data_IF_856394040078
#
_entry.id   IF_856394040078
#
_cell.length_a   1.000
_cell.length_b   1.000
_cell.length_c   1.000
_cell.angle_alpha   90.00
_cell.angle_beta   90.00
_cell.angle_gamma   90.00
#
_symmetry.space_group_name_H-M   'P 1'
#
loop_
_entity.id
_entity.type
_entity.pdbx_description
1 polymer ?
#
# COMPACT_ATOMS: atom_id res chain seq x y z
N UNK A 1 -10.80 -44.21 41.53
CA UNK A 1 -12.28 -43.80 41.03
C UNK A 1 -12.76 -42.94 41.39
N UNK A 2 -12.71 -41.69 41.29
CA UNK A 2 -13.38 -40.31 42.12
C UNK A 2 -12.98 -39.45 40.77
N UNK A 3 -13.56 -39.08 39.94
CA UNK A 3 -13.54 -37.82 38.83
C UNK A 3 -14.60 -37.58 38.22
N UNK A 4 -15.91 -37.81 38.34
CA UNK A 4 -17.22 -37.53 37.78
C UNK A 4 -18.14 -37.32 38.44
N UNK A 5 -18.00 -35.50 38.80
CA UNK A 5 -18.99 -34.96 39.75
C UNK A 5 -18.83 -33.44 39.65
N UNK A 6 -17.76 -33.26 38.61
CA UNK A 6 -17.97 -31.58 38.87
C UNK A 6 -17.92 -30.51 37.55
N UNK A 7 -18.80 -31.62 36.30
CA UNK A 7 -18.79 -31.02 35.30
C UNK A 7 -20.78 -31.07 34.60
N UNK A 8 -21.64 -31.06 36.02
CA UNK A 8 -22.77 -31.26 35.57
C UNK A 8 -23.20 -29.87 36.26
N UNK A 9 -22.70 -29.37 37.35
CA UNK A 9 -23.63 -28.07 38.10
C UNK A 9 -23.39 -26.26 38.08
N UNK A 10 -23.06 -26.43 36.68
CA UNK A 10 -22.86 -25.29 35.72
C UNK A 10 -23.80 -25.15 34.63
N UNK A 11 -24.67 -26.08 34.45
CA UNK A 11 -26.09 -25.83 33.66
C UNK A 11 -27.31 -25.86 34.17
N UNK A 12 -27.04 -24.36 35.12
CA UNK A 12 -28.50 -23.67 35.96
C UNK A 12 -28.83 -22.35 34.59
N UNK A 13 -30.04 -23.74 33.42
CA UNK A 13 -31.09 -22.57 32.87
C UNK A 13 -30.77 -21.04 33.34
N UNK A 14 -29.98 -20.41 32.13
CA UNK A 14 -30.42 -19.48 31.47
C UNK A 14 -31.28 -19.65 30.15
N UNK A 15 -32.45 -18.81 30.00
CA UNK A 15 -33.46 -19.56 29.01
C UNK A 15 -32.56 -18.98 27.70
N UNK A 16 -32.76 -19.69 26.54
CA UNK A 16 -32.54 -20.00 25.31
C UNK A 16 -32.59 -18.25 24.31
N UNK A 17 -33.03 -17.55 25.13
CA UNK A 17 -32.96 -16.31 25.04
C UNK A 17 -32.34 -15.23 24.83
N UNK A 18 -31.51 -15.59 26.38
CA UNK A 18 -30.40 -14.95 26.57
C UNK A 18 -29.06 -15.32 26.26
N UNK A 19 -29.48 -16.70 25.71
CA UNK A 19 -27.97 -17.23 25.01
C UNK A 19 -27.75 -16.35 23.28
N UNK A 20 -28.98 -16.42 22.82
CA UNK A 20 -29.08 -15.77 21.80
C UNK A 20 -28.53 -14.15 21.63
N UNK A 21 -28.98 -13.34 22.51
CA UNK A 21 -28.92 -12.15 23.20
C UNK A 21 -27.57 -11.61 23.71
N UNK A 22 -27.08 -12.48 24.59
CA UNK A 22 -25.51 -12.95 24.53
C UNK A 22 -24.53 -13.33 23.51
N UNK A 23 -25.27 -13.88 22.39
CA UNK A 23 -24.26 -14.14 21.28
C UNK A 23 -24.44 -13.06 20.11
N UNK A 24 -25.52 -12.41 20.24
CA UNK A 24 -25.23 -11.03 19.66
C UNK A 24 -24.82 -10.12 20.06
N UNK A 25 -24.88 -9.72 21.13
CA UNK A 25 -24.36 -8.81 21.72
C UNK A 25 -22.50 -9.35 21.88
N UNK A 26 -22.19 -10.68 21.91
CA UNK A 26 -20.57 -10.89 21.75
C UNK A 26 -20.33 -10.55 20.08
N UNK A 27 -21.18 -10.80 19.21
CA UNK A 27 -20.46 -10.96 17.41
C UNK A 27 -20.67 -9.15 17.14
N UNK A 28 -21.61 -8.61 18.03
CA UNK A 28 -21.56 -7.14 17.83
C UNK A 28 -20.08 -6.33 18.29
N UNK A 29 -19.48 -6.82 19.63
CA UNK A 29 -18.51 -5.78 20.25
C UNK A 29 -17.43 -6.48 19.94
N UNK A 30 -17.71 -8.02 19.10
CA UNK A 30 -16.39 -8.54 18.14
C UNK A 30 -15.85 -7.52 16.88
N UNK A 31 -16.88 -7.40 16.09
CA UNK A 31 -17.31 -6.91 14.81
C UNK A 31 -16.65 -5.15 15.06
N UNK A 32 -17.20 -4.42 15.71
CA UNK A 32 -16.65 -3.00 16.69
C UNK A 32 -15.18 -2.87 16.92
N UNK A 33 -14.82 -4.32 17.35
CA UNK A 33 -13.29 -4.23 17.77
C UNK A 33 -12.16 -4.73 17.09
N UNK A 34 -12.47 -5.59 16.06
CA UNK A 34 -12.06 -5.10 14.78
C UNK A 34 -12.11 -4.42 13.69
N UNK A 35 -13.67 -3.41 13.42
CA UNK A 35 -13.58 -2.45 12.66
C UNK A 35 -12.54 -0.96 13.51
N UNK A 36 -12.60 -0.88 14.61
CA UNK A 36 -11.50 0.06 15.46
C UNK A 36 -10.35 -0.37 15.19
N UNK A 37 -9.92 -1.59 15.18
CA UNK A 37 -8.62 -2.07 14.84
C UNK A 37 -7.90 -1.87 13.06
N UNK A 38 -9.01 -2.05 12.58
CA UNK A 38 -8.15 -1.39 11.18
C UNK A 38 -8.66 -0.40 10.80
N UNK A 39 -9.46 0.34 11.59
CA UNK A 39 -9.71 1.67 11.47
C UNK A 39 -8.59 2.74 11.54
N UNK A 40 -7.44 2.27 12.99
CA UNK A 40 -6.21 2.70 13.44
C UNK A 40 -5.07 2.32 12.55
N UNK A 41 -5.43 1.38 12.14
CA UNK A 41 -3.93 0.61 10.94
C UNK A 41 -4.28 1.54 9.59
N UNK A 42 -5.29 1.69 9.39
CA UNK A 42 -5.62 2.13 8.14
C UNK A 42 -5.17 3.58 8.63
N UNK A 43 -5.49 4.67 9.41
CA UNK A 43 -4.82 5.72 10.11
C UNK A 43 -3.60 5.55 10.03
N UNK A 44 -2.54 4.82 10.73
CA UNK A 44 -1.01 4.95 10.87
C UNK A 44 -0.76 4.61 9.48
N UNK A 45 -1.21 3.86 8.20
CA UNK A 45 -0.59 3.42 7.23
C UNK A 45 -1.02 5.14 6.59
N UNK A 46 -2.11 5.81 6.17
CA UNK A 46 -2.11 6.86 6.03
C UNK A 46 -1.44 7.76 6.63
N UNK A 47 -1.10 8.28 7.54
CA UNK A 47 -0.38 9.38 7.98
C UNK A 47 1.36 8.63 7.31
N UNK A 48 1.97 7.20 7.60
CA UNK A 48 2.89 7.29 6.66
C UNK A 48 3.14 7.55 5.23
N UNK A 49 2.34 7.06 4.77
CA UNK A 49 1.73 7.29 3.11
C UNK A 49 2.62 8.75 2.85
N UNK A 50 1.57 9.89 3.80
CA UNK A 50 1.43 11.14 3.63
C UNK A 50 3.11 11.64 3.86
N UNK A 51 3.79 11.45 5.06
CA UNK A 51 5.12 11.38 5.12
C UNK A 51 5.92 11.20 4.24
N UNK A 52 6.40 10.10 3.92
CA UNK A 52 7.23 9.30 2.60
C UNK A 52 6.70 10.84 1.53
N UNK A 53 5.64 10.63 1.18
CA UNK A 53 5.04 11.43 0.24
C UNK A 53 5.41 13.00 0.31
N UNK A 54 5.31 13.56 1.51
CA UNK A 54 6.14 14.78 2.05
C UNK A 54 8.16 14.39 1.89
N UNK A 55 8.68 14.13 2.22
CA UNK A 55 9.76 14.21 2.62
C UNK A 55 10.46 13.57 1.09
N UNK A 56 9.88 12.55 0.51
CA UNK A 56 10.59 11.65 -0.64
C UNK A 56 10.09 12.79 -2.15
N UNK A 57 8.83 13.53 -1.57
CA UNK A 57 8.51 13.86 -3.39
C UNK A 57 8.32 13.16 -4.07
N UNK A 58 7.69 11.44 -3.86
CA UNK A 58 7.44 10.34 -4.53
C UNK A 58 5.77 9.96 -3.97
N UNK A 59 5.22 9.54 -5.19
CA UNK A 59 3.67 8.95 -4.69
C UNK A 59 3.74 8.01 -5.93
N UNK A 60 3.35 6.86 -5.52
CA UNK A 60 2.55 5.69 -6.06
C UNK A 60 0.96 6.04 -7.04
N UNK A 61 0.92 5.73 -8.03
CA UNK A 61 -0.46 6.00 -8.55
C UNK A 61 -1.05 4.69 -9.34
N UNK A 62 -1.51 3.62 -8.88
CA UNK A 62 -2.18 2.40 -9.80
C UNK A 62 -2.79 2.98 -10.97
N UNK A 63 -2.19 2.79 -11.82
CA UNK A 63 -3.97 3.77 -13.08
C UNK A 63 -4.79 2.42 -13.71
N UNK A 64 -4.44 1.54 -13.56
CA UNK A 64 -5.35 0.37 -13.63
C UNK A 64 -4.35 -1.28 -13.58
N UNK A 65 -4.97 -2.37 -13.68
CA UNK A 65 -4.24 -3.66 -12.92
C UNK A 65 -2.66 -3.56 -13.39
N UNK A 66 -2.33 -3.33 -14.51
CA UNK A 66 -1.32 -3.86 -14.78
C UNK A 66 0.01 -2.56 -14.70
N UNK A 67 -0.82 -1.70 -15.04
CA UNK A 67 0.48 -0.20 -14.95
C UNK A 67 0.10 0.45 -13.54
N UNK A 68 1.59 1.35 -13.11
CA UNK A 68 2.26 1.14 -11.82
C UNK A 68 2.85 2.62 -12.42
N UNK A 69 2.24 3.96 -12.16
CA UNK A 69 3.01 5.06 -12.26
C UNK A 69 3.88 5.63 -10.99
N UNK A 70 4.96 6.44 -11.11
CA UNK A 70 5.34 6.59 -10.24
C UNK A 70 5.72 8.51 -10.39
N UNK A 71 5.03 9.36 -9.48
CA UNK A 71 4.83 10.49 -9.42
C UNK A 71 5.79 11.22 -8.95
N UNK A 72 6.97 12.08 -8.91
CA UNK A 72 7.54 12.83 -8.26
C UNK A 72 7.34 14.38 -8.10
N UNK A 73 7.55 14.51 -7.23
CA UNK A 73 7.52 16.41 -7.41
C UNK A 73 8.65 17.09 -6.30
N UNK A 74 9.17 18.08 -6.39
CA UNK A 74 10.50 18.56 -5.31
C UNK A 74 11.72 18.38 -6.37
N UNK A 75 11.32 18.68 -7.96
CA UNK A 75 12.75 18.13 -8.67
C UNK A 75 12.90 19.38 -8.53
N UNK A 76 12.20 20.36 -9.54
CA UNK A 76 12.30 21.79 -10.05
C UNK A 76 12.37 22.91 -8.82
N UNK A 77 13.62 23.18 -8.72
CA UNK A 77 13.95 24.45 -7.56
C UNK A 77 13.00 25.67 -7.54
N UNK A 78 12.60 25.89 -8.94
CA UNK A 78 11.81 26.90 -9.36
C UNK A 78 9.86 26.59 -9.21
N UNK A 79 9.94 25.68 -9.20
CA UNK A 79 8.19 24.81 -9.03
C UNK A 79 8.33 23.57 -8.51
N UNK A 80 8.19 23.39 -6.78
CA UNK A 80 8.11 22.46 -6.10
C UNK A 80 6.89 22.08 -6.94
N UNK A 81 6.02 21.73 -7.26
CA UNK A 81 4.66 21.47 -7.42
C UNK A 81 4.65 20.83 -8.56
N UNK A 82 5.52 21.30 -9.27
CA UNK A 82 5.41 20.66 -10.89
C UNK A 82 5.87 18.89 -10.94
N UNK A 83 4.94 18.35 -11.74
CA UNK A 83 4.88 16.75 -11.70
C UNK A 83 5.46 16.21 -12.72
N UNK A 84 6.73 15.28 -12.29
CA UNK A 84 7.20 14.11 -12.98
C UNK A 84 6.98 13.13 -13.07
N UNK A 85 6.93 12.26 -13.92
CA UNK A 85 6.23 10.84 -13.98
C UNK A 85 6.57 9.86 -14.84
N UNK A 86 7.28 8.25 -14.57
CA UNK A 86 7.15 7.33 -15.61
C UNK A 86 6.49 6.70 -15.10
N UNK A 87 5.38 6.04 -16.50
CA UNK A 87 4.35 4.67 -15.85
C UNK A 87 5.07 3.22 -16.28
N UNK A 88 5.16 2.31 -15.17
CA UNK A 88 5.56 0.98 -15.64
C UNK A 88 4.57 -0.08 -15.79
N UNK A 89 4.73 -1.05 -16.53
CA UNK A 89 3.77 -2.46 -16.24
C UNK A 89 5.14 -3.81 -16.54
N UNK A 90 4.32 -4.69 -16.01
CA UNK A 90 5.30 -5.70 -15.77
C UNK A 90 4.66 -6.93 -16.89
N UNK A 91 5.17 -7.78 -17.75
CA UNK A 91 5.21 -8.12 -18.69
C UNK A 91 5.37 -9.99 -18.41
N UNK A 92 5.36 -10.60 -18.03
CA UNK A 92 5.90 -11.86 -17.60
C UNK A 92 7.39 -11.48 -16.46
N UNK A 93 8.43 -10.99 -16.63
CA UNK A 93 9.16 -10.98 -15.90
C UNK A 93 9.75 -9.61 -16.64
N UNK A 94 9.75 -8.88 -17.40
CA UNK A 94 10.53 -8.02 -17.92
C UNK A 94 8.95 -6.78 -17.77
N UNK A 95 9.80 -5.38 -17.34
CA UNK A 95 9.54 -4.38 -17.11
C UNK A 95 9.39 -3.67 -18.58
N UNK A 96 8.28 -3.01 -19.24
CA UNK A 96 7.83 -2.08 -19.73
C UNK A 96 7.95 -0.53 -19.75
N UNK A 97 8.09 0.71 -19.99
CA UNK A 97 7.58 2.02 -19.74
C UNK A 97 6.76 2.38 -20.45
N UNK A 98 5.69 2.84 -20.32
CA UNK A 98 4.20 2.87 -21.30
C UNK A 98 4.32 4.57 -21.42
N UNK A 99 4.07 5.45 -20.27
CA UNK A 99 4.63 6.36 -20.43
C UNK A 99 5.65 7.29 -19.63
N UNK A 100 5.75 8.77 -20.43
CA UNK A 100 6.86 9.50 -19.20
C UNK A 100 6.89 10.95 -19.92
N UNK A 101 6.42 11.18 -18.62
CA UNK A 101 6.51 13.12 -18.52
C UNK A 101 7.53 13.70 -17.46
N UNK A 102 8.43 14.92 -17.65
CA UNK A 102 8.61 14.84 -19.41
C UNK A 102 9.40 13.95 -20.09
N UNK A 103 9.99 13.86 -21.24
CA UNK A 103 10.57 12.53 -21.90
C UNK A 103 12.17 12.54 -21.51
N UNK A 104 12.50 11.35 -21.29
CA UNK A 104 13.67 11.07 -20.87
C UNK A 104 14.84 10.49 -22.01
N UNK A 105 16.18 11.15 -22.26
CA UNK A 105 17.04 10.92 -23.07
C UNK A 105 17.24 9.50 -22.82
N UNK A 106 17.64 8.30 -23.78
CA UNK A 106 18.01 7.04 -23.62
C UNK A 106 17.28 6.38 -22.29
N UNK A 107 15.86 6.50 -22.37
CA UNK A 107 15.12 6.25 -21.32
C UNK A 107 14.90 4.03 -22.07
N UNK A 108 15.21 3.87 -23.05
CA UNK A 108 15.32 2.89 -23.63
C UNK A 108 16.07 1.71 -22.95
N UNK A 109 17.80 2.47 -23.40
CA UNK A 109 18.39 1.67 -22.53
C UNK A 109 18.59 1.73 -20.87
N UNK A 110 17.77 2.24 -20.28
CA UNK A 110 17.72 2.28 -18.64
C UNK A 110 16.63 1.24 -18.22
N UNK A 111 15.84 1.08 -19.31
CA UNK A 111 15.16 0.31 -19.18
C UNK A 111 15.44 -1.55 -19.86
N UNK A 112 16.29 -1.72 -20.47
CA UNK A 112 17.19 -2.60 -20.71
C UNK A 112 18.23 -3.12 -19.58
N UNK A 113 18.33 -2.11 -18.92
CA UNK A 113 20.13 -1.71 -17.61
C UNK A 113 18.71 -2.61 -16.60
N UNK A 114 17.95 -1.92 -16.48
CA UNK A 114 16.28 -2.71 -15.33
C UNK A 114 16.34 -3.67 -15.24
N UNK A 115 15.93 -4.30 -16.46
CA UNK A 115 15.55 -5.89 -17.22
C UNK A 115 16.72 -6.78 -17.01
N UNK A 116 17.93 -6.30 -16.86
CA UNK A 116 18.62 -6.87 -16.27
C UNK A 116 19.68 -6.80 -14.91
N UNK A 117 19.25 -5.82 -14.57
CA UNK A 117 19.73 -6.18 -12.84
C UNK A 117 18.66 -6.50 -11.95
N UNK A 118 16.61 -6.19 -12.81
CA UNK A 118 15.72 -6.34 -11.90
C UNK A 118 15.93 -5.31 -10.96
N UNK A 119 16.80 -4.34 -10.91
CA UNK A 119 16.27 -3.28 -9.71
C UNK A 119 15.89 -1.61 -9.83
N UNK A 120 14.49 -1.84 -9.40
CA UNK A 120 13.51 -1.00 -9.99
C UNK A 120 14.04 0.21 -9.39
N UNK A 121 14.55 0.36 -8.08
CA UNK A 121 15.02 1.25 -7.26
C UNK A 121 16.15 2.43 -7.55
N UNK A 122 16.79 1.36 -7.88
CA UNK A 122 18.60 2.18 -8.91
C UNK A 122 17.99 2.89 -10.40
N UNK A 123 16.84 2.22 -10.99
CA UNK A 123 16.30 2.85 -12.00
C UNK A 123 15.20 3.98 -11.59
N UNK A 124 14.31 3.83 -10.70
CA UNK A 124 14.05 5.21 -10.16
C UNK A 124 14.78 6.31 -9.76
N UNK A 125 15.88 6.15 -9.30
CA UNK A 125 16.83 7.27 -8.35
C UNK A 125 17.42 7.61 -9.97
N UNK A 126 17.71 6.78 -10.82
CA UNK A 126 18.42 7.57 -11.85
C UNK A 126 17.37 8.54 -12.97
N UNK A 127 16.58 8.31 -13.35
CA UNK A 127 15.73 8.47 -13.86
C UNK A 127 15.15 10.39 -12.81
N UNK A 128 14.98 9.98 -12.01
CA UNK A 128 15.02 10.96 -10.52
C UNK A 128 16.28 11.94 -11.48
N UNK A 129 17.61 11.59 -11.35
CA UNK A 129 18.67 12.47 -11.53
C UNK A 129 18.35 13.21 -13.34
N UNK A 130 17.89 12.68 -13.73
CA UNK A 130 17.73 12.83 -15.77
C UNK A 130 16.38 13.88 -15.45
N UNK A 131 15.60 13.34 -14.56
CA UNK A 131 14.36 14.76 -14.71
C UNK A 131 14.58 15.80 -14.23
N UNK A 132 15.93 16.04 -13.06
CA UNK A 132 16.47 17.40 -13.19
C UNK A 132 17.66 18.39 -14.49
N UNK A 133 17.83 17.21 -15.28
CA UNK A 133 18.21 18.09 -16.53
C UNK A 133 17.43 18.54 -17.44
N UNK A 134 16.24 17.96 -17.03
CA UNK A 134 15.32 18.06 -18.46
C UNK A 134 14.05 19.40 -17.90
N UNK A 135 14.93 20.71 -17.80
CA UNK A 135 14.21 22.11 -17.46
C UNK A 135 12.93 22.89 -18.22
#
# INVERSE_FOLDING_TARGET
MIYSNLFWEVNAILPLSDLLLTCECFTSTVLETQQKATRLRLSELTKAEEFFKQRMGLRFKKLDSENLQFVFTNIDPKDHERVYYFTIKVIGKEYHVTDCCPQVEAMEELVQKLNKSNNLMEFAVTVRQKFKLVK
#
